data_IF_019336928532
#
_entry.id   IF_019336928532
#
_cell.length_a   1.000
_cell.length_b   1.000
_cell.length_c   1.000
_cell.angle_alpha   90.00
_cell.angle_beta   90.00
_cell.angle_gamma   90.00
#
_symmetry.space_group_name_H-M   'P 1'
#
loop_
_entity.id
_entity.type
_entity.pdbx_description
1 polymer ?
#
# COMPACT_ATOMS: atom_id res chain seq x y z
N UNK A 1 21.51 -66.93 58.99
CA UNK A 1 19.88 -66.33 59.45
C UNK A 1 20.14 -64.85 59.55
N UNK A 2 20.72 -64.47 61.05
CA UNK A 2 21.26 -63.08 61.38
C UNK A 2 21.49 -62.23 60.41
N UNK A 3 22.87 -62.92 59.58
CA UNK A 3 23.27 -61.37 58.13
C UNK A 3 22.37 -61.42 57.54
N UNK A 4 21.19 -62.18 56.81
CA UNK A 4 20.57 -61.47 55.80
C UNK A 4 19.26 -60.93 56.24
N UNK A 5 18.92 -60.73 57.67
CA UNK A 5 18.13 -59.77 58.30
C UNK A 5 18.74 -58.91 58.68
N UNK A 6 20.02 -58.80 59.28
CA UNK A 6 20.69 -57.30 59.22
C UNK A 6 20.64 -56.75 57.80
N UNK A 7 21.13 -57.34 56.19
CA UNK A 7 20.73 -57.13 54.82
C UNK A 7 19.33 -56.45 54.82
N UNK A 8 18.09 -56.99 54.83
CA UNK A 8 16.84 -56.74 54.58
C UNK A 8 16.34 -55.19 55.48
N UNK A 9 16.59 -55.58 57.08
CA UNK A 9 16.79 -54.21 57.28
C UNK A 9 17.17 -52.77 57.41
N UNK A 10 18.19 -53.10 56.57
CA UNK A 10 19.40 -52.15 55.81
C UNK A 10 18.75 -51.42 54.77
N UNK A 11 17.80 -52.65 53.94
CA UNK A 11 17.38 -52.42 52.55
C UNK A 11 16.29 -51.86 52.84
N UNK A 12 15.44 -52.03 53.92
CA UNK A 12 14.59 -51.14 54.19
C UNK A 12 14.59 -49.63 54.95
N UNK A 13 15.73 -49.62 55.76
CA UNK A 13 15.74 -48.18 55.92
C UNK A 13 16.15 -47.01 54.67
N UNK A 14 16.65 -47.96 53.55
CA UNK A 14 17.41 -46.96 52.69
C UNK A 14 16.11 -46.61 51.97
N UNK A 15 15.01 -47.34 51.46
CA UNK A 15 13.55 -47.67 50.77
C UNK A 15 12.88 -46.52 51.60
N UNK A 16 13.25 -46.13 53.47
CA UNK A 16 12.00 -45.38 53.93
C UNK A 16 13.13 -43.79 53.52
N UNK A 17 13.92 -44.05 53.84
CA UNK A 17 14.81 -42.74 53.46
C UNK A 17 14.46 -42.31 51.99
N UNK A 18 15.05 -42.91 50.75
CA UNK A 18 14.30 -43.14 49.47
C UNK A 18 12.81 -42.18 49.40
N UNK A 19 12.19 -42.76 50.10
CA UNK A 19 10.61 -42.54 50.18
C UNK A 19 10.31 -41.28 50.52
N UNK A 20 11.24 -40.56 51.93
CA UNK A 20 11.40 -39.49 52.48
C UNK A 20 11.98 -38.36 51.60
N UNK A 21 12.56 -38.86 50.63
CA UNK A 21 13.16 -37.79 49.48
C UNK A 21 12.16 -37.39 48.41
N UNK A 22 11.90 -39.05 48.05
CA UNK A 22 10.74 -38.72 46.77
C UNK A 22 9.58 -37.76 47.49
N UNK A 23 8.83 -37.95 48.47
CA UNK A 23 7.68 -36.95 49.03
C UNK A 23 8.18 -36.07 49.40
N UNK A 24 9.41 -35.34 49.95
CA UNK A 24 9.84 -33.97 50.30
C UNK A 24 9.77 -33.53 48.76
N UNK A 25 9.97 -33.97 47.32
CA UNK A 25 10.74 -33.80 46.08
C UNK A 25 8.96 -33.33 45.30
N UNK A 26 8.33 -34.53 45.60
CA UNK A 26 6.87 -34.00 45.51
C UNK A 26 6.20 -32.81 45.99
N UNK A 27 6.18 -32.42 47.36
CA UNK A 27 5.95 -31.69 48.08
C UNK A 27 6.01 -30.26 47.60
N UNK A 28 7.36 -30.25 46.76
CA UNK A 28 7.98 -28.83 46.39
C UNK A 28 7.48 -28.52 44.87
N UNK A 29 7.57 -30.22 44.32
CA UNK A 29 6.49 -29.53 43.15
C UNK A 29 5.29 -29.45 42.96
N UNK A 30 4.56 -29.75 43.98
CA UNK A 30 2.73 -29.68 43.64
C UNK A 30 3.27 -27.80 44.16
N UNK A 31 4.13 -27.82 45.20
CA UNK A 31 3.95 -25.42 45.46
C UNK A 31 4.16 -25.50 44.30
N UNK A 32 5.20 -25.39 43.51
CA UNK A 32 6.11 -24.76 42.17
C UNK A 32 4.60 -24.95 41.72
N UNK A 33 3.56 -25.99 41.20
CA UNK A 33 2.95 -26.62 40.34
C UNK A 33 1.70 -25.02 40.85
N UNK A 34 1.45 -25.29 41.38
CA UNK A 34 0.18 -24.19 41.94
C UNK A 34 0.61 -23.36 41.78
N UNK A 35 1.89 -22.85 42.57
CA UNK A 35 2.12 -20.99 42.07
C UNK A 35 2.23 -20.93 40.80
N UNK A 36 3.08 -21.84 39.66
CA UNK A 36 2.95 -21.41 38.54
C UNK A 36 1.54 -21.19 37.84
N UNK A 37 0.38 -22.28 38.04
CA UNK A 37 -1.14 -21.95 38.14
C UNK A 37 -1.71 -20.84 38.29
N UNK A 38 -1.46 -20.60 39.85
CA UNK A 38 -1.63 -19.27 40.13
C UNK A 38 -1.71 -18.08 39.24
N UNK A 39 -0.10 -17.92 39.08
CA UNK A 39 0.89 -16.88 38.16
C UNK A 39 0.25 -16.82 36.70
N UNK A 40 -0.35 -18.02 36.72
CA UNK A 40 -0.31 -17.79 34.75
C UNK A 40 -1.85 -18.03 35.00
N UNK A 41 -2.73 -17.92 35.50
CA UNK A 41 -4.20 -17.46 35.44
C UNK A 41 -4.69 -16.09 35.58
N UNK A 42 -3.70 -15.00 36.45
CA UNK A 42 -3.24 -13.89 37.07
C UNK A 42 -3.10 -13.39 35.56
N UNK A 43 -1.84 -13.67 35.00
CA UNK A 43 -1.78 -13.08 34.20
C UNK A 43 -2.47 -13.03 32.35
N UNK A 44 -2.56 -14.61 32.05
CA UNK A 44 -3.83 -14.60 30.89
C UNK A 44 -5.29 -13.97 31.31
N UNK A 45 -5.32 -13.63 32.66
CA UNK A 45 -6.70 -13.01 33.04
C UNK A 45 -6.58 -11.49 33.12
N UNK A 46 -5.29 -10.81 33.11
CA UNK A 46 -4.84 -9.89 33.06
C UNK A 46 -4.87 -9.26 31.58
N UNK A 47 -4.09 -10.42 30.67
CA UNK A 47 -4.16 -9.80 28.90
C UNK A 47 -5.29 -9.45 28.58
N UNK A 48 -6.02 -10.80 28.78
CA UNK A 48 -7.38 -10.79 28.28
C UNK A 48 -8.10 -9.70 28.64
N UNK A 49 -8.15 -8.78 29.75
CA UNK A 49 -8.49 -8.04 30.27
C UNK A 49 -8.07 -6.25 29.77
N UNK A 50 -7.00 -6.50 29.14
CA UNK A 50 -5.69 -5.47 28.47
C UNK A 50 -6.46 -5.72 26.44
N UNK A 51 -6.97 -6.61 26.43
CA UNK A 51 -6.95 -6.79 25.01
C UNK A 51 -8.17 -6.29 24.74
N UNK A 52 -9.22 -6.47 25.79
CA UNK A 52 -10.80 -6.73 25.77
C UNK A 52 -10.91 -5.28 25.88
N UNK A 53 -10.26 -4.65 26.38
CA UNK A 53 -10.63 -3.00 27.06
C UNK A 53 -10.07 -2.07 25.48
N UNK A 54 -8.97 -2.55 25.02
CA UNK A 54 -8.67 -2.24 23.68
C UNK A 54 -9.43 -2.47 22.31
N UNK A 55 -10.01 -3.42 22.48
CA UNK A 55 -11.12 -4.02 21.08
C UNK A 55 -12.20 -3.12 21.87
N UNK A 56 -12.65 -2.80 22.58
CA UNK A 56 -13.97 -2.15 22.64
C UNK A 56 -13.91 -0.54 22.61
N UNK A 57 -12.30 -0.18 23.05
CA UNK A 57 -11.95 1.26 22.66
C UNK A 57 -11.98 1.74 20.72
N UNK A 58 -11.62 0.55 20.19
CA UNK A 58 -11.60 0.28 18.66
C UNK A 58 -12.74 0.07 17.91
N UNK A 59 -13.38 -0.44 18.47
CA UNK A 59 -14.85 -1.02 18.28
C UNK A 59 -16.07 0.05 18.77
N UNK A 60 -15.97 0.88 19.37
CA UNK A 60 -16.65 1.99 19.97
C UNK A 60 -16.42 3.27 18.49
N UNK A 61 -15.09 3.68 18.85
CA UNK A 61 -14.69 4.26 17.65
C UNK A 61 -15.34 4.09 16.04
N UNK A 62 -15.30 2.40 15.73
CA UNK A 62 -16.30 2.59 13.99
C UNK A 62 -17.18 2.33 14.47
N UNK A 63 -18.01 2.55 15.01
CA UNK A 63 -19.27 2.49 15.65
C UNK A 63 -20.33 3.42 16.86
N UNK A 64 -20.00 4.88 16.26
CA UNK A 64 -20.46 6.06 17.45
C UNK A 64 -21.75 5.88 17.67
N UNK A 65 -21.91 5.74 18.33
CA UNK A 65 -23.32 6.03 18.87
C UNK A 65 -23.95 4.76 19.50
N UNK A 66 -23.70 4.00 18.90
CA UNK A 66 -24.31 2.55 19.30
C UNK A 66 -23.97 1.73 20.61
N UNK A 67 -24.92 1.63 21.26
CA UNK A 67 -24.75 0.98 22.74
C UNK A 67 -23.97 -0.54 22.84
N UNK A 68 -23.31 -0.73 22.30
CA UNK A 68 -22.12 -1.85 22.03
C UNK A 68 -20.95 -1.87 23.11
N UNK A 69 -21.11 -1.28 24.28
CA UNK A 69 -19.68 -0.72 25.18
C UNK A 69 -18.96 -1.66 25.39
N UNK A 70 -19.94 -3.14 25.97
CA UNK A 70 -19.19 -4.02 26.17
C UNK A 70 -18.50 -5.37 25.35
N UNK A 71 -17.64 -5.01 24.57
CA UNK A 71 -17.32 -5.91 23.33
C UNK A 71 -15.59 -6.48 24.81
N UNK A 72 -16.12 -8.07 25.02
CA UNK A 72 -14.80 -8.30 25.34
C UNK A 72 -14.40 -9.86 24.90
N UNK A 73 -12.71 -10.34 25.30
CA UNK A 73 -13.16 -11.72 24.52
C UNK A 73 -12.43 -12.15 26.31
N UNK A 74 -13.38 -14.00 26.26
CA UNK A 74 -13.68 -14.39 27.40
C UNK A 74 -12.99 -15.86 27.20
N UNK A 75 -12.40 -16.48 28.35
CA UNK A 75 -12.39 -18.07 28.06
C UNK A 75 -13.38 -18.87 27.99
N UNK A 76 -13.34 -19.68 27.13
CA UNK A 76 -14.44 -20.04 26.66
C UNK A 76 -14.51 -21.52 26.85
N UNK A 77 -13.36 -21.91 26.71
CA UNK A 77 -12.87 -23.77 27.44
C UNK A 77 -11.52 -23.50 27.64
N UNK A 78 -11.03 -24.70 28.15
CA UNK A 78 -9.53 -25.13 28.87
C UNK A 78 -8.20 -24.46 28.22
N UNK A 79 -8.84 -24.46 26.59
CA UNK A 79 -7.89 -24.13 25.24
C UNK A 79 -8.36 -22.49 24.61
N UNK A 80 -9.52 -22.34 24.78
CA UNK A 80 -10.23 -21.56 24.09
C UNK A 80 -10.72 -20.08 24.02
N UNK A 81 -10.40 -19.01 23.81
CA UNK A 81 -11.58 -17.80 23.70
C UNK A 81 -12.01 -17.63 22.73
N UNK A 82 -13.23 -16.49 23.23
CA UNK A 82 -14.33 -16.12 22.64
C UNK A 82 -14.90 -15.28 22.30
N UNK A 83 -15.27 -14.58 21.70
CA UNK A 83 -15.58 -13.31 21.32
C UNK A 83 -16.97 -13.07 22.34
N UNK A 84 -17.27 -11.83 23.38
CA UNK A 84 -18.59 -11.44 24.12
C UNK A 84 -19.12 -10.44 24.22
N UNK A 85 -20.34 -10.16 23.77
CA UNK A 85 -20.43 -8.62 23.51
C UNK A 85 -22.13 -8.62 24.53
N UNK A 86 -22.26 -7.30 25.25
CA UNK A 86 -24.07 -7.74 25.82
C UNK A 86 -24.74 -6.36 24.57
N UNK A 87 -25.93 -7.27 24.51
CA UNK A 87 -26.74 -6.67 23.15
C UNK A 87 -28.70 -6.54 23.57
N UNK A 88 -28.61 -5.65 24.42
CA UNK A 88 -29.84 -5.09 24.76
C UNK A 88 -30.00 -5.82 26.29
N UNK A 89 -29.30 -5.52 27.01
CA UNK A 89 -28.80 -6.62 27.97
C UNK A 89 -28.84 -7.88 28.34
N UNK A 90 -28.75 -8.72 27.28
CA UNK A 90 -28.54 -9.99 27.09
C UNK A 90 -26.82 -10.18 26.63
N UNK A 91 -26.26 -10.90 27.47
CA UNK A 91 -24.93 -11.11 26.83
C UNK A 91 -24.82 -12.33 25.84
N UNK A 92 -23.88 -11.93 24.95
CA UNK A 92 -23.99 -12.62 23.48
C UNK A 92 -22.85 -13.87 23.40
N UNK A 93 -22.28 -14.62 23.18
CA UNK A 93 -21.40 -15.44 23.07
C UNK A 93 -21.58 -17.06 22.41
N UNK A 94 -20.88 -16.88 21.18
CA UNK A 94 -19.99 -15.81 20.36
C UNK A 94 -21.77 -14.32 19.72
N UNK A 95 -21.22 -13.68 19.46
CA UNK A 95 -22.15 -13.12 18.83
C UNK A 95 -22.50 -12.85 17.37
N UNK A 96 -22.09 -14.20 16.84
CA UNK A 96 -22.62 -13.88 15.66
C UNK A 96 -24.16 -13.78 15.22
N UNK A 97 -24.60 -14.64 15.75
CA UNK A 97 -26.15 -14.56 16.09
C UNK A 97 -27.18 -13.35 16.03
N UNK A 98 -26.15 -12.06 16.75
CA UNK A 98 -26.75 -10.62 16.91
C UNK A 98 -26.15 -9.72 15.81
N UNK A 99 -25.04 -9.81 15.84
CA UNK A 99 -24.53 -9.20 14.44
C UNK A 99 -24.59 -9.41 13.16
N UNK A 100 -24.25 -8.27 12.92
CA UNK A 100 -24.41 -8.26 11.31
C UNK A 100 -23.17 -8.37 10.63
N UNK A 101 -22.71 -9.09 9.40
CA UNK A 101 -21.32 -9.30 8.67
C UNK A 101 -20.64 -7.93 8.80
N UNK A 102 -20.98 -6.98 8.44
CA UNK A 102 -20.25 -5.51 8.61
C UNK A 102 -20.05 -5.39 10.16
N UNK A 103 -20.53 -5.84 11.27
CA UNK A 103 -19.99 -5.90 12.56
C UNK A 103 -19.12 -6.60 13.08
N UNK A 104 -19.22 -7.72 12.44
CA UNK A 104 -18.80 -9.14 12.69
C UNK A 104 -17.09 -8.95 12.12
N UNK A 105 -17.26 -8.54 10.71
CA UNK A 105 -15.60 -7.50 10.52
C UNK A 105 -15.22 -6.92 11.25
N UNK A 106 -15.77 -6.29 11.77
CA UNK A 106 -15.58 -4.76 12.40
C UNK A 106 -14.67 -4.89 13.63
N UNK A 107 -15.34 -6.23 13.91
CA UNK A 107 -15.11 -6.45 15.36
C UNK A 107 -14.02 -7.68 15.24
N UNK A 108 -13.54 -8.19 14.55
CA UNK A 108 -12.35 -9.16 13.84
C UNK A 108 -11.56 -8.07 13.78
N UNK A 109 -11.41 -6.64 13.02
CA UNK A 109 -10.40 -5.81 12.79
C UNK A 109 -10.50 -5.20 13.88
N UNK A 110 -11.07 -4.50 14.99
CA UNK A 110 -10.54 -4.71 16.16
C UNK A 110 -9.39 -5.37 17.30
N UNK A 111 -9.72 -6.72 17.30
CA UNK A 111 -9.22 -7.50 17.99
C UNK A 111 -7.80 -8.03 17.03
N UNK A 112 -7.92 -7.64 15.77
CA UNK A 112 -6.33 -7.75 15.20
C UNK A 112 -5.70 -6.77 15.65
N UNK A 113 -6.12 -5.13 15.53
CA UNK A 113 -5.32 -4.26 15.82
C UNK A 113 -5.28 -4.07 17.44
N UNK A 114 -5.66 -4.91 17.98
CA UNK A 114 -5.63 -4.62 19.45
C UNK A 114 -4.05 -5.83 19.84
N UNK A 115 -4.55 -7.30 19.07
CA UNK A 115 -3.54 -7.79 19.60
C UNK A 115 -2.35 -7.43 18.97
N UNK A 116 -2.34 -6.91 17.86
CA UNK A 116 -0.75 -6.31 16.74
C UNK A 116 -0.51 -5.43 17.96
N UNK A 117 -1.49 -4.65 18.56
CA UNK A 117 -0.37 -3.46 19.79
C UNK A 117 0.00 -4.07 21.07
N UNK A 118 -0.40 -5.43 21.26
CA UNK A 118 0.13 -6.21 22.04
C UNK A 118 1.18 -7.09 22.58
N UNK A 119 0.93 -7.73 20.98
CA UNK A 119 2.04 -8.91 20.63
C UNK A 119 3.10 -8.27 19.76
N UNK A 120 2.85 -7.00 18.74
CA UNK A 120 4.02 -6.92 18.23
C UNK A 120 4.78 -5.81 18.00
N UNK A 121 5.91 -6.32 19.17
CA UNK A 121 7.19 -5.28 19.41
C UNK A 121 8.24 -5.15 19.09
N UNK A 122 8.67 -5.56 18.26
CA UNK A 122 9.64 -6.29 16.80
C UNK A 122 9.19 -5.36 15.65
N UNK A 123 8.23 -5.84 14.95
CA UNK A 123 8.38 -5.72 13.64
C UNK A 123 8.08 -4.41 13.24
N UNK A 124 7.08 -3.86 13.72
CA UNK A 124 6.91 -2.19 13.68
C UNK A 124 6.51 -1.75 12.63
N UNK A 125 5.67 -2.85 11.64
CA UNK A 125 4.89 -2.02 11.22
C UNK A 125 3.48 -2.77 10.64
N UNK A 126 2.88 -2.62 10.41
CA UNK A 126 1.33 -3.56 9.51
C UNK A 126 0.95 -3.94 8.01
N UNK A 127 0.62 -4.89 7.56
CA UNK A 127 0.01 -5.36 6.51
C UNK A 127 -1.45 -5.52 6.87
N UNK A 128 -2.45 -4.58 5.79
CA UNK A 128 -3.46 -4.83 6.04
C UNK A 128 -4.02 -4.92 4.24
N UNK A 129 -4.46 -6.09 4.08
CA UNK A 129 -4.56 -6.88 2.70
C UNK A 129 -5.64 -6.95 2.42
N UNK A 130 -6.79 -5.78 2.29
CA UNK A 130 -8.44 -5.53 1.62
C UNK A 130 -9.37 -5.74 2.62
N UNK A 131 -8.83 -5.22 3.86
CA UNK A 131 -9.77 -5.67 5.02
C UNK A 131 -11.14 -4.88 5.16
N UNK A 132 -11.62 -4.37 3.71
CA UNK A 132 -12.69 -3.90 4.43
C UNK A 132 -13.74 -4.33 3.19
N UNK A 133 -13.39 -5.90 3.58
CA UNK A 133 -15.02 -6.43 2.46
C UNK A 133 -15.91 -6.49 3.69
N UNK A 134 -17.49 -6.32 2.78
CA UNK A 134 -18.53 -6.46 3.75
C UNK A 134 -18.93 -5.17 4.21
N UNK A 135 -18.17 -4.25 4.11
CA UNK A 135 -18.33 -2.67 5.71
C UNK A 135 -18.98 -1.90 4.03
N UNK A 136 -20.02 -0.82 4.69
CA UNK A 136 -20.73 -0.12 4.04
C UNK A 136 -19.77 1.45 3.98
N UNK A 137 -20.58 2.51 3.29
CA UNK A 137 -19.71 3.45 2.80
C UNK A 137 -19.38 4.27 4.41
N UNK A 138 -20.10 4.73 5.27
CA UNK A 138 -19.67 5.03 6.06
C UNK A 138 -18.40 4.38 7.31
N UNK A 139 -19.07 2.75 7.42
CA UNK A 139 -17.66 2.65 8.08
C UNK A 139 -16.35 2.61 7.49
N UNK A 140 -16.24 2.00 6.05
CA UNK A 140 -15.25 2.12 5.36
C UNK A 140 -14.61 4.03 5.75
N UNK A 141 -15.30 4.98 5.94
CA UNK A 141 -14.54 6.26 6.12
C UNK A 141 -14.50 6.34 7.70
N UNK A 142 -14.71 5.88 8.67
CA UNK A 142 -14.39 5.43 9.97
C UNK A 142 -13.34 4.76 10.06
N UNK A 143 -13.18 3.49 9.36
CA UNK A 143 -11.68 2.67 9.18
C UNK A 143 -10.36 3.63 8.76
N UNK A 144 -10.89 4.32 8.06
CA UNK A 144 -9.63 4.79 7.29
C UNK A 144 -9.72 6.12 8.08
N UNK A 145 -10.41 6.96 8.85
CA UNK A 145 -9.88 8.22 10.01
C UNK A 145 -8.94 7.15 11.09
N UNK A 146 -9.53 5.96 11.74
CA UNK A 146 -8.98 5.27 12.63
C UNK A 146 -7.39 5.00 11.96
N UNK A 147 -7.32 4.12 11.04
CA UNK A 147 -5.69 3.67 10.45
C UNK A 147 -4.61 5.05 10.12
N UNK A 148 -5.52 6.37 9.86
CA UNK A 148 -4.91 7.20 9.65
C UNK A 148 -4.06 7.87 10.56
N UNK A 149 -5.36 8.16 11.96
CA UNK A 149 -5.09 8.96 13.29
C UNK A 149 -4.12 8.10 14.38
N UNK A 150 -4.79 6.66 14.64
CA UNK A 150 -5.09 6.08 15.65
C UNK A 150 -3.41 4.90 15.50
N UNK A 151 -2.92 5.45 14.29
CA UNK A 151 -2.13 4.15 14.52
C UNK A 151 -1.05 4.39 14.10
N UNK A 152 -0.23 5.85 14.23
CA UNK A 152 1.00 6.74 13.75
C UNK A 152 2.52 6.26 14.92
N UNK A 153 2.83 5.38 15.39
CA UNK A 153 3.70 5.12 16.08
C UNK A 153 4.11 4.04 14.67
N UNK A 154 2.96 3.62 13.80
CA UNK A 154 3.44 2.26 12.80
C UNK A 154 3.62 2.80 11.91
N UNK A 155 4.55 1.55 10.80
CA UNK A 155 4.30 1.74 9.67
C UNK A 155 2.88 1.10 9.41
N UNK A 156 1.90 1.82 9.05
CA UNK A 156 0.74 1.12 7.87
C UNK A 156 1.47 0.90 6.74
N UNK A 157 0.69 -0.19 6.01
CA UNK A 157 1.14 -0.75 4.38
C UNK A 157 -0.57 -1.21 4.02
N UNK A 158 -0.96 -0.50 3.33
CA UNK A 158 -2.71 -0.75 3.13
C UNK A 158 -2.62 -0.98 1.91
N UNK A 159 -3.21 -2.20 1.62
CA UNK A 159 -3.74 -2.87 0.60
C UNK A 159 -5.13 -3.11 0.12
N UNK A 160 -5.58 -2.21 -1.02
CA UNK A 160 -7.17 -2.59 -1.26
C UNK A 160 -7.51 -2.46 -2.71
N UNK A 161 -8.45 -3.48 -3.29
CA UNK A 161 -9.49 -2.84 -4.51
C UNK A 161 -10.19 -2.06 -4.50
N UNK A 162 -10.78 -1.53 -3.45
CA UNK A 162 -11.92 -0.06 -3.17
C UNK A 162 -11.28 1.29 -3.71
N UNK A 163 -11.78 1.68 -4.46
CA UNK A 163 -11.10 3.34 -4.69
C UNK A 163 -11.94 4.18 -3.96
N UNK A 164 -12.51 4.23 -2.86
CA UNK A 164 -13.49 4.93 -2.36
C UNK A 164 -12.43 4.83 -1.07
N UNK A 165 -12.51 3.80 -0.66
CA UNK A 165 -11.08 3.55 0.44
C UNK A 165 -10.19 3.90 0.35
N UNK A 166 -9.65 4.12 -0.85
CA UNK A 166 -8.51 4.64 -1.22
C UNK A 166 -7.97 5.97 -1.16
N UNK A 167 -9.11 6.37 -2.02
CA UNK A 167 -9.38 8.25 -1.70
C UNK A 167 -9.88 8.39 -0.82
N UNK A 168 -10.01 8.10 -0.26
CA UNK A 168 -10.76 8.74 1.78
C UNK A 168 -9.16 8.16 2.57
N UNK A 169 -8.76 7.61 2.50
CA UNK A 169 -7.64 7.46 3.17
C UNK A 169 -6.40 8.77 2.48
N UNK A 170 -6.45 8.43 1.34
CA UNK A 170 -5.16 9.17 0.75
C UNK A 170 -5.99 10.84 1.10
N UNK A 171 -7.03 11.49 1.15
CA UNK A 171 -7.35 12.63 1.64
C UNK A 171 -6.97 12.63 3.11
N UNK A 172 -7.68 11.76 4.17
CA UNK A 172 -7.22 11.88 5.35
C UNK A 172 -5.40 11.16 5.96
N UNK A 173 -4.71 10.92 5.12
CA UNK A 173 -3.46 10.80 5.05
C UNK A 173 -2.82 11.39 4.11
N UNK A 174 -2.46 12.77 3.93
CA UNK A 174 -1.61 13.30 2.94
C UNK A 174 -0.37 12.71 2.85
N UNK A 175 -0.05 12.77 3.47
CA UNK A 175 1.66 12.49 4.05
C UNK A 175 1.84 10.67 3.04
N UNK A 176 1.10 9.91 3.02
CA UNK A 176 1.36 8.45 3.19
C UNK A 176 1.96 8.55 0.95
N UNK A 177 2.20 7.33 0.86
CA UNK A 177 2.59 6.84 -0.29
C UNK A 177 1.73 6.67 -1.05
N UNK A 178 1.49 6.79 -2.14
CA UNK A 178 -0.04 6.41 -2.85
C UNK A 178 0.47 5.65 -3.91
N UNK A 179 0.12 4.39 -4.44
CA UNK A 179 0.52 3.21 -5.38
C UNK A 179 -1.15 3.00 -5.44
N UNK A 180 -0.93 3.07 -6.98
CA UNK A 180 -2.35 2.22 -7.39
C UNK A 180 -1.81 1.20 -8.63
N UNK A 181 -2.11 -0.05 -8.75
CA UNK A 181 -1.63 -0.96 -9.70
C UNK A 181 -2.78 -0.92 -10.57
N UNK A 182 -2.00 -0.40 -12.04
CA UNK A 182 -2.91 -0.41 -13.33
C UNK A 182 -3.34 -1.95 -14.03
N UNK A 183 -2.12 -2.55 -13.98
CA UNK A 183 -2.20 -3.76 -15.03
C UNK A 183 -1.18 -4.68 -14.66
N UNK A 184 -1.26 -5.91 -14.55
CA UNK A 184 -0.10 -6.78 -14.11
C UNK A 184 0.58 -7.71 -15.65
N UNK A 185 1.56 -7.88 -15.83
CA UNK A 185 1.93 -9.79 -16.49
C UNK A 185 3.21 -10.05 -15.82
N UNK A 186 3.37 -11.47 -16.44
CA UNK A 186 4.53 -12.64 -15.67
C UNK A 186 5.44 -11.85 -15.90
N UNK A 187 6.20 -11.43 -17.29
CA UNK A 187 7.55 -11.04 -17.52
C UNK A 187 7.56 -9.72 -16.83
N UNK A 188 6.83 -8.79 -16.55
CA UNK A 188 7.30 -7.23 -15.97
C UNK A 188 6.76 -6.66 -14.76
N UNK A 189 5.84 -7.54 -13.92
CA UNK A 189 5.73 -7.39 -12.90
C UNK A 189 4.26 -6.85 -13.04
N UNK A 190 3.67 -6.00 -11.49
CA UNK A 190 2.49 -4.86 -11.57
C UNK A 190 3.19 -3.91 -11.93
N UNK A 191 1.87 -2.72 -12.43
CA UNK A 191 2.25 -1.98 -13.27
C UNK A 191 1.67 -0.70 -12.46
N UNK A 192 2.32 0.48 -11.80
CA UNK A 192 1.95 1.61 -11.31
C UNK A 192 0.96 2.76 -11.84
N UNK A 193 0.15 3.82 -11.29
CA UNK A 193 -0.23 4.99 -11.97
C UNK A 193 1.11 5.69 -12.02
N UNK A 194 1.80 5.33 -11.03
CA UNK A 194 3.10 6.44 -11.41
C UNK A 194 3.83 5.88 -12.65
N UNK A 195 3.65 7.09 -13.43
CA UNK A 195 4.31 7.53 -14.74
C UNK A 195 5.78 6.61 -14.61
N UNK A 196 6.11 5.14 -14.46
CA UNK A 196 7.73 5.11 -15.18
C UNK A 196 7.93 5.23 -16.21
N UNK A 197 7.77 6.83 -17.15
CA UNK A 197 8.15 6.90 -18.32
C UNK A 197 9.84 6.42 -18.34
N UNK A 198 10.93 6.98 -17.66
CA UNK A 198 12.04 6.62 -17.36
C UNK A 198 12.48 5.16 -16.64
N UNK A 199 11.49 4.30 -16.49
CA UNK A 199 11.78 3.06 -16.22
C UNK A 199 11.31 1.66 -17.50
N UNK A 200 10.60 2.58 -18.24
CA UNK A 200 10.44 1.80 -19.51
C UNK A 200 11.28 2.09 -20.72
N UNK A 201 11.61 3.52 -20.68
CA UNK A 201 12.90 3.85 -21.69
C UNK A 201 14.02 3.21 -21.31
N UNK A 202 14.40 3.14 -19.80
CA UNK A 202 15.30 2.30 -19.90
C UNK A 202 15.08 0.91 -20.08
N UNK A 203 14.45 -0.20 -19.85
CA UNK A 203 13.65 -1.04 -20.53
C UNK A 203 13.48 -1.35 -22.01
N UNK A 204 13.48 -0.21 -22.48
CA UNK A 204 13.50 0.17 -24.19
C UNK A 204 14.79 0.02 -25.10
N UNK A 205 15.93 0.59 -24.23
CA UNK A 205 17.32 0.95 -24.02
C UNK A 205 17.87 -0.94 -24.31
N UNK A 206 17.63 -1.84 -22.89
CA UNK A 206 18.28 -2.69 -22.75
C UNK A 206 17.94 -3.88 -23.58
N UNK A 207 16.41 -4.01 -24.61
CA UNK A 207 16.06 -4.09 -25.63
C UNK A 207 16.82 -4.06 -26.80
N UNK A 208 17.15 -2.93 -26.86
CA UNK A 208 17.54 -2.50 -28.65
C UNK A 208 18.92 -2.92 -28.33
N UNK A 209 19.81 -3.05 -26.87
CA UNK A 209 21.03 -3.60 -26.94
C UNK A 209 21.60 -5.10 -26.98
N UNK A 210 20.22 -5.60 -26.60
CA UNK A 210 20.18 -7.00 -26.71
C UNK A 210 19.99 -7.44 -28.29
N UNK A 211 19.51 -6.18 -29.33
CA UNK A 211 18.87 -7.06 -30.72
C UNK A 211 18.00 -7.14 -30.62
N UNK A 212 16.72 -7.10 -29.68
CA UNK A 212 15.00 -7.10 -29.61
C UNK A 212 14.43 -5.46 -29.91
N UNK A 213 15.11 -5.52 -31.39
CA UNK A 213 14.69 -4.37 -32.38
C UNK A 213 13.29 -3.74 -31.93
N UNK A 214 12.78 -5.05 -31.99
CA UNK A 214 10.68 -5.21 -32.01
C UNK A 214 10.35 -4.70 -30.42
N UNK A 215 10.99 -5.04 -29.80
CA UNK A 215 10.21 -5.52 -28.61
C UNK A 215 10.71 -3.81 -27.84
N UNK A 216 12.00 -3.13 -28.49
CA UNK A 216 12.47 -1.84 -28.07
C UNK A 216 11.54 -0.92 -28.16
N UNK A 217 11.09 -0.72 -29.79
CA UNK A 217 9.90 0.07 -30.29
C UNK A 217 8.74 0.15 -29.54
N UNK A 218 8.27 -1.25 -29.01
CA UNK A 218 7.15 -1.41 -28.31
C UNK A 218 7.01 -0.96 -27.50
N UNK A 219 8.28 -0.56 -26.84
CA UNK A 219 7.92 -0.06 -24.97
C UNK A 219 8.44 1.41 -25.26
N UNK A 220 9.32 1.56 -26.68
CA UNK A 220 9.33 2.90 -26.83
C UNK A 220 7.95 3.80 -27.19
N UNK A 221 6.89 3.38 -27.84
CA UNK A 221 5.64 3.97 -28.20
C UNK A 221 5.06 3.84 -26.74
N UNK A 222 5.00 2.88 -25.84
CA UNK A 222 4.42 2.83 -24.64
C UNK A 222 5.21 3.88 -23.48
N UNK A 223 6.11 3.85 -23.60
CA UNK A 223 6.92 5.51 -22.91
C UNK A 223 6.60 6.40 -23.22
N UNK A 224 6.47 6.88 -24.38
CA UNK A 224 6.20 8.16 -25.29
C UNK A 224 4.60 8.32 -25.15
N UNK A 225 3.22 7.07 -24.88
CA UNK A 225 1.71 6.98 -24.77
C UNK A 225 1.86 7.30 -23.11
N UNK A 226 2.42 7.23 -22.25
CA UNK A 226 2.07 7.19 -20.67
C UNK A 226 3.06 8.70 -20.59
N UNK A 227 4.01 9.19 -21.31
CA UNK A 227 4.63 10.31 -20.92
C UNK A 227 3.33 11.51 -21.47
N UNK A 228 2.59 11.40 -22.92
CA UNK A 228 1.92 12.27 -23.25
C UNK A 228 0.58 11.82 -22.38
N UNK A 229 0.27 11.19 -22.15
CA UNK A 229 -1.23 10.98 -20.71
C UNK A 229 -0.88 11.56 -19.97
N UNK A 230 0.31 11.33 -18.88
CA UNK A 230 0.64 12.41 -17.80
C UNK A 230 0.83 14.03 -17.54
N UNK A 231 1.51 14.29 -19.14
CA UNK A 231 1.33 15.47 -19.64
C UNK A 231 -0.23 16.29 -19.64
N UNK A 232 -0.75 15.69 -19.98
CA UNK A 232 -2.25 15.88 -20.67
C UNK A 232 -2.96 15.72 -18.89
N UNK A 233 -3.00 14.85 -18.35
CA UNK A 233 -3.23 15.16 -17.07
C UNK A 233 -2.69 16.27 -16.01
N UNK A 234 -1.72 16.24 -16.10
CA UNK A 234 -0.89 17.09 -15.01
C UNK A 234 -1.18 18.54 -15.50
N UNK A 235 -1.65 19.30 -16.83
CA UNK A 235 -1.91 20.18 -17.99
C UNK A 235 -3.35 20.80 -17.82
N UNK A 236 -4.42 19.57 -17.54
CA UNK A 236 -5.20 19.58 -17.58
C UNK A 236 -6.10 19.69 -19.06
N UNK A 237 -5.36 19.35 -19.85
CA UNK A 237 -4.95 19.38 -21.48
C UNK A 237 -6.89 19.04 -22.26
N UNK A 238 -7.64 19.94 -22.82
CA UNK A 238 -8.25 19.98 -23.01
C UNK A 238 -8.97 19.05 -24.20
N UNK A 239 -9.23 17.95 -23.76
CA UNK A 239 -9.44 16.52 -24.86
C UNK A 239 -11.07 16.45 -24.17
N UNK A 240 -11.44 15.48 -25.88
CA UNK A 240 -12.94 15.16 -25.98
C UNK A 240 -13.51 13.97 -25.00
N UNK A 241 -14.51 14.67 -23.94
CA UNK A 241 -14.78 13.85 -23.15
C UNK A 241 -15.30 12.21 -23.31
N UNK A 242 -14.86 11.12 -22.91
CA UNK A 242 -15.42 9.73 -23.40
C UNK A 242 -15.50 9.01 -21.96
N UNK A 243 -16.35 7.82 -21.56
CA UNK A 243 -16.30 7.24 -20.70
C UNK A 243 -16.33 5.95 -21.11
N UNK A 244 -15.39 5.13 -19.78
CA UNK A 244 -14.98 3.87 -20.06
C UNK A 244 -13.76 3.62 -21.05
N UNK A 245 -14.07 2.36 -21.30
CA UNK A 245 -13.27 1.65 -22.72
C UNK A 245 -12.92 2.98 -23.82
N UNK A 246 -13.72 3.57 -24.12
CA UNK A 246 -13.48 4.59 -24.80
C UNK A 246 -12.25 5.77 -24.63
N UNK A 247 -12.68 6.44 -23.41
CA UNK A 247 -11.40 6.90 -23.20
C UNK A 247 -9.68 6.03 -22.88
N UNK A 248 -9.85 4.96 -22.39
CA UNK A 248 -9.03 3.76 -22.05
C UNK A 248 -7.84 3.65 -23.49
N UNK A 249 -9.06 3.73 -25.06
CA UNK A 249 -8.32 3.59 -26.17
C UNK A 249 -7.86 5.02 -26.92
N UNK A 250 -7.73 5.68 -26.43
CA UNK A 250 -7.32 7.08 -27.05
C UNK A 250 -6.31 7.25 -26.91
N UNK A 251 -6.28 7.30 -28.94
CA UNK A 251 -5.33 7.46 -30.10
C UNK A 251 -4.22 8.63 -29.33
N UNK A 252 -2.53 8.08 -29.79
CA UNK A 252 -1.49 8.83 -29.43
C UNK A 252 -1.55 10.12 -29.69
N UNK A 253 -2.07 10.02 -31.26
CA UNK A 253 -2.25 11.88 -31.97
C UNK A 253 -3.11 12.73 -31.30
N UNK A 254 -4.16 12.38 -30.18
CA UNK A 254 -5.46 12.73 -29.43
C UNK A 254 -4.47 13.42 -28.84
N UNK A 255 -3.37 12.63 -27.77
CA UNK A 255 -2.40 13.24 -26.69
C UNK A 255 -1.77 14.51 -27.72
N UNK A 256 -1.33 14.14 -28.59
CA UNK A 256 0.03 15.40 -29.16
C UNK A 256 -0.88 16.86 -29.36
N UNK A 257 -2.25 16.78 -29.79
CA UNK A 257 -3.09 17.57 -30.02
C UNK A 257 -3.63 18.92 -28.78
N UNK A 258 -3.80 17.40 -27.79
CA UNK A 258 -4.15 18.27 -25.89
C UNK A 258 -2.84 19.21 -25.35
N UNK A 259 -1.67 18.23 -25.68
CA UNK A 259 -0.31 18.77 -25.37
C UNK A 259 -0.19 20.39 -25.73
N UNK A 260 -0.34 20.56 -27.45
CA UNK A 260 -0.03 21.48 -28.28
C UNK A 260 -0.94 22.65 -27.48
N UNK A 261 -2.30 22.25 -27.53
CA UNK A 261 -3.35 22.91 -27.32
C UNK A 261 -2.75 23.57 -25.90
N UNK A 262 -2.94 23.08 -25.30
CA UNK A 262 -2.41 23.57 -23.78
C UNK A 262 -1.16 24.12 -23.55
N UNK A 263 -0.40 23.81 -24.73
CA UNK A 263 1.25 24.79 -24.54
C UNK A 263 0.86 26.01 -25.34
N UNK A 264 0.34 25.81 -26.33
CA UNK A 264 -0.64 27.28 -27.23
C UNK A 264 -0.78 28.37 -26.00
N UNK A 265 -2.02 27.92 -25.44
CA UNK A 265 -2.56 28.54 -24.12
C UNK A 265 -2.08 29.01 -23.22
N UNK A 266 -1.05 28.25 -22.56
CA UNK A 266 -0.43 28.58 -21.30
C UNK A 266 1.07 29.22 -21.41
N UNK A 267 1.52 28.47 -21.96
CA UNK A 267 2.88 28.01 -22.03
C UNK A 267 4.10 28.35 -23.63
N UNK A 268 3.47 29.73 -24.41
CA UNK A 268 3.68 29.81 -26.39
C UNK A 268 5.16 29.36 -26.48
N UNK A 269 5.89 30.26 -25.27
CA UNK A 269 7.52 29.63 -25.37
C UNK A 269 8.04 28.88 -24.90
N UNK A 270 7.19 27.73 -24.44
CA UNK A 270 7.77 26.42 -23.97
C UNK A 270 7.20 25.77 -25.52
N UNK A 271 6.01 25.63 -25.94
CA UNK A 271 5.56 25.24 -27.43
C UNK A 271 7.05 25.46 -28.28
N UNK A 272 7.36 26.89 -28.72
CA UNK A 272 8.27 27.17 -29.76
C UNK A 272 9.42 26.07 -29.39
N UNK A 273 9.82 25.92 -28.37
CA UNK A 273 11.40 24.60 -28.00
C UNK A 273 10.63 23.80 -28.08
N UNK A 274 9.69 22.79 -27.64
CA UNK A 274 9.23 21.48 -27.99
C UNK A 274 8.36 21.30 -29.35
N UNK A 275 7.89 22.02 -30.01
CA UNK A 275 7.82 21.66 -31.46
C UNK A 275 8.07 21.09 -32.17
N UNK A 276 9.57 21.05 -32.42
CA UNK A 276 10.39 20.59 -33.53
C UNK A 276 10.72 18.91 -32.94
N UNK A 277 10.63 18.83 -31.72
CA UNK A 277 10.84 17.19 -30.76
C UNK A 277 8.86 16.43 -31.05
N UNK A 278 8.21 17.54 -30.72
CA UNK A 278 6.69 16.85 -30.75
C UNK A 278 6.40 16.52 -32.21
N UNK A 279 6.53 17.35 -33.14
CA UNK A 279 6.69 16.86 -34.68
C UNK A 279 7.77 15.69 -35.25
N UNK A 280 8.77 15.46 -34.68
CA UNK A 280 9.54 14.25 -34.78
C UNK A 280 9.10 12.92 -34.13
N UNK A 281 8.77 13.03 -33.32
CA UNK A 281 8.02 12.14 -32.16
C UNK A 281 6.69 11.78 -33.01
N UNK A 282 5.85 12.32 -33.54
CA UNK A 282 4.50 11.73 -34.55
C UNK A 282 5.45 11.24 -35.71
N UNK A 283 5.95 11.82 -36.19
CA UNK A 283 6.56 10.99 -37.38
C UNK A 283 7.21 9.66 -36.85
N UNK A 284 7.97 9.93 -36.25
CA UNK A 284 8.37 8.40 -35.02
C UNK A 284 7.09 7.15 -34.95
N UNK A 285 6.28 8.11 -34.92
CA UNK A 285 5.17 7.16 -34.46
C UNK A 285 4.41 6.20 -35.47
N UNK A 286 4.42 7.17 -36.60
CA UNK A 286 4.01 6.62 -38.09
C UNK A 286 4.75 5.79 -38.93
N UNK A 287 6.25 6.25 -38.67
CA UNK A 287 7.45 5.62 -39.38
C UNK A 287 7.88 4.73 -38.72
N UNK A 288 8.17 4.47 -37.65
CA UNK A 288 9.26 3.61 -36.72
C UNK A 288 8.16 2.74 -36.18
N UNK A 289 7.68 3.29 -34.66
CA UNK A 289 6.83 3.24 -33.48
C UNK A 289 5.25 1.77 -33.79
N UNK A 290 5.10 2.28 -34.64
CA UNK A 290 4.04 1.91 -34.91
C UNK A 290 4.30 0.09 -36.68
N UNK A 291 4.92 1.11 -37.50
CA UNK A 291 5.43 -0.13 -38.09
C UNK A 291 6.25 -1.05 -37.94
N UNK A 292 7.02 -0.75 -36.76
CA UNK A 292 7.90 -1.92 -35.77
C UNK A 292 6.81 -3.15 -35.53
N UNK A 293 5.25 -2.32 -35.07
CA UNK A 293 4.57 -3.38 -34.49
C UNK A 293 3.74 -4.01 -35.40
N UNK A 294 3.66 -3.26 -36.45
CA UNK A 294 2.75 -4.56 -37.21
C UNK A 294 3.79 -4.87 -38.49
N UNK A 295 4.03 -6.32 -38.72
CA UNK A 295 4.92 -6.55 -39.42
C UNK A 295 5.10 -6.78 -41.13
N UNK A 296 5.11 -5.36 -41.53
CA UNK A 296 5.21 -5.24 -42.56
C UNK A 296 6.88 -4.67 -43.41
N UNK A 297 6.87 -5.17 -44.49
CA UNK A 297 8.53 -5.83 -44.74
C UNK A 297 9.22 -5.16 -44.68
N UNK A 298 9.68 -3.40 -44.33
CA UNK A 298 10.67 -2.89 -44.13
C UNK A 298 11.02 -3.15 -42.27
N UNK A 299 12.17 -3.46 -42.72
CA UNK A 299 12.96 -3.47 -41.22
C UNK A 299 13.52 -2.43 -40.52
N UNK A 300 12.30 -1.78 -39.15
CA UNK A 300 13.16 -0.81 -38.80
C UNK A 300 14.24 -1.03 -38.32
N UNK A 301 14.98 0.84 -38.68
CA UNK A 301 16.48 0.21 -38.30
C UNK A 301 16.67 0.49 -36.66
N UNK A 302 17.22 -0.43 -35.91
CA UNK A 302 17.89 -0.54 -34.52
C UNK A 302 18.45 1.22 -34.57
N UNK A 303 18.88 2.10 -35.09
CA UNK A 303 19.13 3.56 -35.30
C UNK A 303 17.79 4.11 -35.15
N UNK A 304 16.85 4.36 -35.99
CA UNK A 304 15.15 4.58 -35.98
C UNK A 304 14.80 4.64 -34.48
N UNK A 305 14.82 3.52 -34.20
CA UNK A 305 14.20 3.03 -32.52
C UNK A 305 15.26 3.89 -31.56
N UNK A 306 16.19 4.02 -31.68
CA UNK A 306 17.25 4.84 -31.20
C UNK A 306 16.99 6.22 -30.82
N UNK A 307 17.51 6.60 -32.39
CA UNK A 307 16.81 7.96 -32.20
C UNK A 307 15.41 8.73 -31.66
N UNK A 308 14.16 7.68 -31.83
CA UNK A 308 13.17 7.98 -31.40
C UNK A 308 13.28 7.36 -29.49
N UNK A 309 13.58 6.73 -28.96
CA UNK A 309 14.18 6.94 -27.50
C UNK A 309 14.87 8.12 -26.80
N UNK A 310 15.77 8.44 -27.81
CA UNK A 310 16.29 10.10 -27.24
C UNK A 310 15.71 11.35 -27.16
N UNK A 311 14.45 11.27 -28.62
CA UNK A 311 13.40 12.31 -28.11
C UNK A 311 12.81 12.44 -26.97
N UNK A 312 12.35 11.14 -26.68
CA UNK A 312 11.34 10.57 -25.81
C UNK A 312 12.18 10.68 -24.81
N UNK A 313 13.07 10.70 -24.06
CA UNK A 313 14.03 10.87 -23.46
C UNK A 313 14.30 12.93 -23.22
N UNK A 314 14.76 13.13 -24.10
CA UNK A 314 14.72 14.70 -24.31
C UNK A 314 13.43 15.49 -23.90
N UNK A 315 11.95 14.82 -24.74
CA UNK A 315 10.49 15.45 -24.03
C UNK A 315 10.45 15.10 -22.53
N UNK A 316 11.10 14.12 -22.03
CA UNK A 316 10.38 14.06 -20.87
C UNK A 316 11.39 14.65 -19.90
N UNK A 317 12.61 15.25 -19.63
CA UNK A 317 13.20 16.36 -19.67
C UNK A 317 12.90 17.41 -19.07
N UNK A 318 12.07 18.21 -20.17
CA UNK A 318 11.06 19.03 -20.53
C UNK A 318 10.33 19.67 -19.31
N UNK A 319 9.78 18.20 -18.77
CA UNK A 319 8.69 18.36 -17.70
C UNK A 319 9.48 17.95 -16.03
N UNK A 320 10.52 18.07 -16.67
CA UNK A 320 11.63 17.39 -15.08
C UNK A 320 12.54 18.50 -14.43
N UNK A 321 12.47 18.97 -13.59
CA UNK A 321 13.49 19.84 -12.98
C UNK A 321 14.89 19.09 -13.04
N UNK A 322 15.60 19.66 -13.01
CA UNK A 322 17.34 19.96 -13.80
C UNK A 322 17.94 19.32 -12.07
N UNK A 323 17.16 19.60 -10.82
CA UNK A 323 17.95 19.61 -9.87
C UNK A 323 17.14 18.55 -9.11
N UNK A 324 16.14 18.76 -8.68
CA UNK A 324 15.68 17.56 -7.79
C UNK A 324 14.86 16.50 -8.86
N UNK A 325 15.16 16.32 -9.80
CA UNK A 325 14.57 15.46 -10.83
C UNK A 325 12.64 14.97 -10.97
N UNK A 326 12.11 15.79 -9.63
CA UNK A 326 10.58 16.00 -9.92
C UNK A 326 9.72 16.21 -10.93
N UNK A 327 8.62 15.94 -11.43
CA UNK A 327 7.99 16.78 -12.10
C UNK A 327 7.72 17.58 -12.24
N UNK A 328 7.97 18.92 -13.08
CA UNK A 328 7.62 20.09 -13.18
C UNK A 328 6.25 20.98 -12.40
N UNK A 329 5.20 19.88 -12.00
CA UNK A 329 4.13 20.07 -11.76
C UNK A 329 3.70 19.48 -10.50
N UNK A 330 4.77 19.16 -9.96
CA UNK A 330 4.54 17.78 -8.23
C UNK A 330 4.04 19.16 -7.34
N UNK A 331 3.70 20.43 -7.23
CA UNK A 331 3.03 20.95 -6.30
C UNK A 331 2.02 22.07 -7.11
N UNK A 332 1.39 22.14 -6.53
CA UNK A 332 0.13 23.05 -7.33
C UNK A 332 -0.63 22.71 -8.29
N UNK A 333 -1.12 23.49 -9.27
CA UNK A 333 -2.07 22.91 -10.26
C UNK A 333 -1.53 23.63 -11.58
N UNK A 334 -2.05 23.08 -12.76
CA UNK A 334 -1.68 23.61 -13.81
C UNK A 334 -1.50 25.19 -14.24
N UNK A 335 -2.11 26.45 -13.47
CA UNK A 335 -2.08 27.83 -13.31
C UNK A 335 -0.64 28.26 -12.96
N UNK A 336 -0.50 26.94 -11.59
CA UNK A 336 0.99 27.43 -10.82
C UNK A 336 1.57 26.79 -10.42
N UNK A 337 2.15 25.53 -11.38
CA UNK A 337 2.85 24.24 -11.03
C UNK A 337 4.17 24.78 -10.76
N UNK A 338 4.88 23.77 -9.44
CA UNK A 338 6.29 23.68 -8.89
C UNK A 338 6.96 22.33 -9.16
N UNK A 339 7.83 22.00 -9.16
CA UNK A 339 8.85 21.26 -8.87
C UNK A 339 8.84 20.80 -7.24
N UNK A 340 9.37 19.72 -6.81
CA UNK A 340 9.33 19.80 -5.01
C UNK A 340 10.57 20.82 -4.25
N UNK A 341 11.51 21.30 -5.08
CA UNK A 341 12.58 22.07 -4.38
C UNK A 341 12.01 23.84 -5.01
N UNK A 342 10.99 23.58 -5.86
CA UNK A 342 10.51 25.02 -6.45
C UNK A 342 10.97 25.80 -7.22
N UNK A 343 12.71 25.67 -8.20
CA UNK A 343 13.22 25.90 -9.03
C UNK A 343 12.36 25.93 -10.24
N UNK A 344 11.76 24.69 -10.83
CA UNK A 344 11.19 24.67 -11.57
C UNK A 344 10.21 24.36 -11.89
N UNK A 345 8.96 25.24 -12.73
CA UNK A 345 7.65 25.86 -12.69
C UNK A 345 6.89 25.64 -13.86
N UNK A 346 5.48 25.58 -14.06
CA UNK A 346 4.53 25.49 -15.04
C UNK A 346 3.39 26.36 -14.84
N UNK A 347 3.24 27.73 -15.42
CA UNK A 347 4.17 27.86 -16.64
C UNK A 347 5.64 28.55 -16.34
N UNK A 348 6.23 28.50 -17.15
CA UNK A 348 7.94 29.05 -17.14
C UNK A 348 7.61 30.44 -16.31
N UNK A 349 8.55 30.43 -15.20
CA UNK A 349 7.87 32.30 -14.58
C UNK A 349 8.64 33.22 -15.72
N UNK A 350 8.41 34.29 -15.90
CA UNK A 350 9.07 34.89 -16.70
C UNK A 350 10.32 35.52 -15.85
N UNK A 351 11.46 35.49 -16.40
CA UNK A 351 12.55 36.40 -15.61
C UNK A 351 12.13 37.93 -15.47
N UNK A 352 11.59 38.53 -14.17
CA UNK A 352 11.64 40.12 -13.88
C UNK A 352 12.93 40.33 -14.11
N UNK A 353 13.09 41.10 -15.20
CA UNK A 353 14.10 42.08 -15.56
C UNK A 353 14.32 42.74 -14.06
N UNK A 354 15.39 42.38 -13.25
CA UNK A 354 16.17 43.16 -12.40
C UNK A 354 16.15 44.85 -12.45
N UNK A 355 14.73 45.56 -12.53
CA UNK A 355 15.28 47.07 -11.94
C UNK A 355 16.30 47.08 -11.12
N UNK A 356 17.69 47.69 -11.68
CA UNK A 356 18.41 48.44 -11.03
C UNK A 356 18.11 49.81 -11.06
N UNK A 357 17.79 49.98 -9.34
CA UNK A 357 18.29 51.79 -9.05
C UNK A 357 18.69 51.40 -7.92
#
# INVERSE_FOLDING_TARGET
>A
MLAALCQQVNAWRLAEKKAARARRALDLAERVFDAYQTKQQEDVAQLLKRISRRVAEIYSALHPGEDLDSVSVEPWTAKGVELAIEFYGSRQRPPHGVLSESHLNSLAIALFLAMAETFNEQIGFLLLDDVINSFDVEHRGRLAELLADGFSEWQLIVLTHDQQFFEHLSRRAPSWRKLEFTSWSYAAGPRTTQYETTGILRNARERLESGDVHGAATKARRALEELLQEVCEALWAPLPFRRGQGNDKREIGELFKGVRRTLKERAKLLLESVEPLLKNLEADVGATLNVAVHGSRGRTGASEVEAALERIAALDEKWSCPQCRTRIWHRGNPEAGRCKCGLSSFPPVRASRSVSE
#
